data_IF_044006206737
#
_entry.id   IF_044006206737
#
_cell.length_a   1.000
_cell.length_b   1.000
_cell.length_c   1.000
_cell.angle_alpha   90.00
_cell.angle_beta   90.00
_cell.angle_gamma   90.00
#
_symmetry.space_group_name_H-M   'P 1'
#
loop_
_entity.id
_entity.type
_entity.pdbx_description
1 polymer ?
#
# COMPACT_ATOMS: atom_id res chain seq x y z
N UNK A 1 31.08 -43.91 23.52
CA UNK A 1 30.63 -44.21 21.96
C UNK A 1 28.76 -43.71 22.41
N UNK A 2 28.40 -44.69 23.00
CA UNK A 2 26.34 -44.06 23.07
C UNK A 2 26.32 -42.80 23.60
N UNK A 3 26.97 -42.51 24.43
CA UNK A 3 26.90 -40.80 24.61
C UNK A 3 26.92 -39.96 23.86
N UNK A 4 28.53 -40.00 23.15
CA UNK A 4 28.59 -39.39 21.81
C UNK A 4 27.43 -39.52 20.70
N UNK A 5 27.09 -40.73 20.39
CA UNK A 5 25.78 -40.56 19.28
C UNK A 5 25.09 -39.80 19.98
N UNK A 6 24.04 -39.97 20.84
CA UNK A 6 23.27 -38.98 21.64
C UNK A 6 23.32 -37.68 21.79
N UNK A 7 24.48 -37.45 21.58
CA UNK A 7 25.09 -35.56 22.22
C UNK A 7 25.09 -35.28 20.36
N UNK A 8 25.31 -35.48 19.41
CA UNK A 8 25.28 -35.80 18.07
C UNK A 8 23.83 -35.44 17.85
N UNK A 9 22.80 -36.55 18.21
CA UNK A 9 21.92 -36.50 17.50
C UNK A 9 20.95 -35.36 18.41
N UNK A 10 20.77 -34.59 19.64
CA UNK A 10 20.26 -34.17 20.26
C UNK A 10 20.56 -32.82 19.90
N UNK A 11 22.00 -32.50 19.00
CA UNK A 11 22.18 -31.14 18.47
C UNK A 11 21.75 -30.78 17.02
N UNK A 12 21.55 -32.08 16.17
CA UNK A 12 20.77 -32.10 14.82
C UNK A 12 19.42 -31.85 15.12
N UNK A 13 18.43 -32.25 16.03
CA UNK A 13 17.15 -32.39 16.33
C UNK A 13 16.87 -30.82 16.93
N UNK A 14 18.08 -30.25 17.95
CA UNK A 14 17.49 -28.56 18.12
C UNK A 14 18.44 -27.81 17.11
N UNK A 15 18.68 -28.00 15.87
CA UNK A 15 18.94 -27.08 15.04
C UNK A 15 17.64 -27.05 14.02
N UNK A 16 17.20 -28.47 13.59
CA UNK A 16 16.42 -28.87 12.96
C UNK A 16 15.21 -28.16 13.33
N UNK A 17 14.37 -27.78 14.75
CA UNK A 17 13.28 -27.75 15.22
C UNK A 17 13.72 -25.84 14.89
N UNK A 18 15.11 -25.03 15.31
CA UNK A 18 15.22 -23.76 15.19
C UNK A 18 14.69 -23.15 14.14
N UNK A 19 15.24 -24.13 12.98
CA UNK A 19 15.19 -23.46 11.52
C UNK A 19 13.90 -23.86 10.86
N UNK A 20 12.92 -24.25 11.42
CA UNK A 20 11.31 -24.76 11.15
C UNK A 20 10.54 -23.59 11.59
N UNK A 21 10.78 -23.35 12.76
CA UNK A 21 10.72 -21.97 13.92
C UNK A 21 10.67 -20.66 13.15
N UNK A 22 11.94 -20.41 12.74
CA UNK A 22 11.91 -18.98 11.73
C UNK A 22 11.21 -19.18 10.56
N UNK A 23 11.48 -20.12 9.75
CA UNK A 23 10.46 -20.31 8.32
C UNK A 23 9.15 -20.55 8.59
N UNK A 24 8.38 -20.63 9.39
CA UNK A 24 7.38 -20.65 10.04
C UNK A 24 6.73 -18.85 10.40
N UNK A 25 7.77 -18.31 11.22
CA UNK A 25 7.84 -16.87 11.07
C UNK A 25 7.36 -16.08 10.56
N UNK A 26 8.14 -16.44 9.18
CA UNK A 26 8.75 -15.91 8.09
C UNK A 26 7.31 -15.99 6.94
N UNK A 27 6.85 -16.95 6.86
CA UNK A 27 5.62 -17.22 6.41
C UNK A 27 4.49 -16.81 6.85
N UNK A 28 4.50 -16.68 8.06
CA UNK A 28 3.46 -15.86 9.18
C UNK A 28 3.47 -13.80 8.66
N UNK A 29 4.31 -13.77 8.53
CA UNK A 29 4.24 -12.27 8.38
C UNK A 29 4.17 -12.02 7.15
N UNK A 30 4.57 -12.75 6.04
CA UNK A 30 4.39 -12.26 4.48
C UNK A 30 2.63 -12.81 4.27
N UNK A 31 2.20 -13.66 5.06
CA UNK A 31 0.78 -13.71 4.76
C UNK A 31 0.01 -12.81 5.42
N UNK A 32 0.27 -11.76 6.54
CA UNK A 32 0.27 -10.86 6.72
C UNK A 32 -0.09 -9.66 6.21
N UNK A 33 1.55 -9.60 5.68
CA UNK A 33 1.80 -8.14 4.45
C UNK A 33 0.53 -8.55 3.57
N UNK A 34 1.08 -9.52 2.80
CA UNK A 34 -0.20 -9.39 1.65
C UNK A 34 -1.89 -9.14 2.12
N UNK A 35 -2.35 -9.66 3.24
CA UNK A 35 -3.68 -9.09 3.81
C UNK A 35 -3.74 -7.82 4.13
N UNK A 36 -2.72 -6.82 4.52
CA UNK A 36 -2.80 -5.33 4.67
C UNK A 36 -2.76 -4.82 3.38
N UNK A 37 -1.59 -5.58 2.29
CA UNK A 37 -1.86 -4.32 1.21
C UNK A 37 -3.03 -4.60 0.66
N UNK A 38 -3.94 -6.20 0.52
CA UNK A 38 -5.38 -6.29 -0.16
C UNK A 38 -6.30 -5.47 0.49
N UNK A 39 -6.32 -5.22 1.71
CA UNK A 39 -7.46 -3.69 2.42
C UNK A 39 -6.77 -3.10 1.92
N UNK A 40 -5.63 -2.14 1.93
CA UNK A 40 -5.21 -1.24 1.05
C UNK A 40 -5.25 -0.97 -0.16
N UNK A 41 -5.10 -1.72 -1.05
CA UNK A 41 -5.19 -1.93 -2.30
C UNK A 41 -6.93 -1.84 -2.73
N UNK A 42 -7.76 -2.33 -1.53
CA UNK A 42 -9.14 -2.17 -1.73
C UNK A 42 -9.63 -0.76 -1.64
N UNK A 43 -9.38 -0.33 -0.42
CA UNK A 43 -9.75 0.67 0.01
C UNK A 43 -9.13 2.26 -1.36
N UNK A 44 -8.08 1.90 -1.34
CA UNK A 44 -7.46 2.76 -3.12
C UNK A 44 -8.51 2.83 -4.21
N UNK A 45 -8.15 1.52 -4.43
CA UNK A 45 -8.96 1.53 -5.95
C UNK A 45 -11.00 1.58 -5.54
N UNK A 46 -11.11 1.80 -4.79
CA UNK A 46 -12.49 2.25 -4.43
C UNK A 46 -12.99 3.57 -4.51
N UNK A 47 -11.73 4.69 -4.60
CA UNK A 47 -11.89 5.84 -4.06
C UNK A 47 -11.86 6.48 -5.60
N UNK A 48 -12.12 7.53 -6.09
CA UNK A 48 -12.03 8.45 -7.24
C UNK A 48 -11.13 8.88 -7.82
N UNK A 49 -11.00 8.90 -8.95
CA UNK A 49 -9.86 8.95 -9.66
C UNK A 49 -8.95 10.43 -9.03
N UNK A 50 -9.42 11.39 -8.85
CA UNK A 50 -9.35 12.87 -8.57
C UNK A 50 -10.67 13.49 -8.04
N UNK A 51 -10.46 14.57 -6.91
CA UNK A 51 -11.43 15.52 -6.65
C UNK A 51 -12.56 16.36 -7.92
N UNK A 52 -12.12 16.51 -9.20
CA UNK A 52 -12.64 16.51 -9.58
C UNK A 52 -13.27 15.74 -10.75
N UNK A 53 -13.12 13.95 -10.18
CA UNK A 53 -13.66 13.18 -11.07
C UNK A 53 -15.27 12.96 -10.37
N UNK A 54 -16.21 12.67 -11.30
CA UNK A 54 -17.59 12.02 -10.48
C UNK A 54 -17.26 10.82 -10.41
N UNK A 55 -18.16 10.83 -9.32
CA UNK A 55 -18.86 9.21 -9.15
C UNK A 55 -18.99 8.66 -10.51
N UNK A 56 -18.28 7.56 -10.71
CA UNK A 56 -18.23 6.38 -11.37
C UNK A 56 -17.38 6.94 -13.42
N UNK A 57 -16.53 8.05 -12.75
CA UNK A 57 -15.41 8.39 -13.49
C UNK A 57 -15.60 8.88 -14.79
N UNK A 58 -16.56 9.40 -15.23
CA UNK A 58 -17.17 9.96 -16.52
C UNK A 58 -17.76 10.81 -16.07
N UNK A 59 -17.20 12.24 -17.25
CA UNK A 59 -15.98 12.03 -18.26
C UNK A 59 -15.52 12.15 -16.97
N UNK A 60 -14.03 12.09 -17.85
CA UNK A 60 -12.74 12.05 -16.93
C UNK A 60 -12.32 13.43 -16.72
N UNK A 61 -11.08 13.37 -15.66
CA UNK A 61 -10.98 14.54 -14.99
C UNK A 61 -9.98 15.56 -16.03
N UNK A 62 -10.01 15.87 -16.99
CA UNK A 62 -9.39 16.38 -18.26
C UNK A 62 -9.10 18.24 -18.56
N UNK A 63 -10.19 18.81 -18.23
CA UNK A 63 -11.11 19.53 -18.96
C UNK A 63 -10.77 20.08 -20.17
N UNK A 64 -11.54 18.75 -21.03
CA UNK A 64 -11.59 18.70 -22.21
C UNK A 64 -12.32 17.82 -22.81
N UNK A 65 -12.90 17.10 -22.22
CA UNK A 65 -13.67 15.37 -22.54
C UNK A 65 -14.88 16.26 -21.93
N UNK A 66 -15.47 16.90 -21.70
CA UNK A 66 -16.54 17.83 -20.55
C UNK A 66 -16.76 17.36 -19.61
N UNK A 67 -15.71 17.42 -18.67
CA UNK A 67 -15.12 16.96 -17.42
C UNK A 67 -14.42 18.64 -17.10
N UNK A 68 -14.12 18.60 -15.54
CA UNK A 68 -13.27 20.10 -14.89
C UNK A 68 -11.62 19.29 -15.23
N UNK A 69 -10.70 20.03 -15.15
CA UNK A 69 -9.46 19.67 -15.05
C UNK A 69 -9.05 18.67 -13.87
N UNK A 70 -8.45 17.98 -13.78
CA UNK A 70 -8.02 17.35 -12.37
C UNK A 70 -7.00 18.24 -11.51
N UNK A 71 -7.19 18.37 -10.45
CA UNK A 71 -7.25 19.01 -9.17
C UNK A 71 -5.14 19.32 -9.35
N UNK A 72 -4.85 17.99 -9.14
CA UNK A 72 -3.39 18.13 -9.31
C UNK A 72 -2.63 17.83 -10.82
N UNK A 73 -1.82 19.10 -11.70
CA UNK A 73 -1.22 19.11 -12.33
C UNK A 73 0.56 18.30 -12.83
N UNK A 74 0.57 18.13 -12.05
CA UNK A 74 2.22 17.29 -11.89
C UNK A 74 2.01 16.37 -10.34
N UNK A 75 3.01 15.71 -10.40
CA UNK A 75 3.56 14.70 -9.31
C UNK A 75 3.46 15.25 -8.21
N UNK A 76 4.22 16.84 -8.11
CA UNK A 76 4.32 17.35 -6.73
C UNK A 76 3.09 18.14 -6.85
N UNK A 77 1.91 18.10 -6.91
CA UNK A 77 0.69 18.27 -6.27
C UNK A 77 -0.48 17.62 -6.33
N UNK A 78 0.42 16.25 -6.12
CA UNK A 78 -0.65 14.90 -5.67
C UNK A 78 -0.48 15.33 -3.99
N UNK A 79 -1.48 14.35 -3.24
CA UNK A 79 -1.77 14.50 -2.06
C UNK A 79 -2.91 15.02 -1.62
N UNK A 80 -3.13 14.96 0.14
CA UNK A 80 -4.48 15.56 0.59
C UNK A 80 -4.67 16.71 -0.10
N UNK A 81 -6.18 17.18 -0.38
CA UNK A 81 -7.05 18.23 -0.34
C UNK A 81 -7.20 19.31 0.72
N UNK A 82 -7.24 20.60 0.34
CA UNK A 82 -7.27 21.38 1.90
C UNK A 82 -8.70 20.92 2.81
N UNK A 83 -8.58 20.63 3.43
CA UNK A 83 -9.41 20.01 4.71
C UNK A 83 -9.29 18.50 5.15
N UNK A 84 -8.67 17.56 4.06
CA UNK A 84 -8.22 16.15 4.16
C UNK A 84 -7.16 15.54 4.74
N UNK A 85 -6.52 16.26 6.24
CA UNK A 85 -5.75 15.79 6.85
C UNK A 85 -5.65 14.71 7.77
N UNK A 86 -7.18 14.03 7.64
CA UNK A 86 -7.73 12.78 8.29
C UNK A 86 -7.79 11.46 7.56
N UNK A 87 -7.43 10.35 7.90
CA UNK A 87 -7.52 9.37 7.16
C UNK A 87 -8.94 8.98 6.33
N UNK A 88 -10.04 9.26 7.35
CA UNK A 88 -11.19 9.49 7.06
C UNK A 88 -12.10 10.74 6.06
N UNK A 89 -11.56 11.54 5.91
CA UNK A 89 -11.46 12.21 4.84
C UNK A 89 -11.01 12.46 3.50
N UNK A 90 -9.92 11.04 2.89
CA UNK A 90 -9.79 10.65 1.97
C UNK A 90 -10.96 10.12 0.86
N UNK A 91 -10.82 11.03 0.14
CA UNK A 91 -11.99 10.58 -0.81
C UNK A 91 -11.88 10.20 -2.63
N UNK A 92 -10.42 10.41 -2.66
CA UNK A 92 -9.54 10.30 -4.14
C UNK A 92 -7.98 9.53 -3.64
N UNK A 93 -7.83 9.25 -5.31
CA UNK A 93 -6.52 8.24 -5.25
C UNK A 93 -5.08 8.94 -4.87
N UNK A 94 -5.61 10.34 -5.00
CA UNK A 94 -3.94 11.13 -4.68
C UNK A 94 -4.11 11.81 -3.10
N UNK A 95 -4.79 11.38 -2.12
CA UNK A 95 -4.95 11.67 -1.16
C UNK A 95 -4.00 10.79 -0.38
N UNK A 96 -3.76 9.58 -1.00
CA UNK A 96 -2.96 8.91 -0.41
C UNK A 96 -1.49 8.49 -0.41
N UNK A 97 -1.29 9.79 -1.51
CA UNK A 97 0.48 10.37 -2.09
C UNK A 97 1.70 10.46 -0.30
N UNK A 98 2.21 9.78 -0.45
CA UNK A 98 3.38 10.08 0.51
C UNK A 98 2.60 9.72 2.09
N UNK A 99 2.04 9.10 2.03
CA UNK A 99 1.23 7.81 2.99
C UNK A 99 2.22 7.20 3.74
N UNK A 100 2.80 7.38 5.25
CA UNK A 100 3.19 6.68 5.87
C UNK A 100 2.60 6.49 7.32
N UNK A 101 2.08 4.95 7.72
CA UNK A 101 1.73 4.24 8.45
C UNK A 101 3.13 3.56 9.36
N UNK A 102 2.52 3.18 10.86
CA UNK A 102 3.15 1.93 11.41
C UNK A 102 4.30 1.87 11.82
N UNK A 103 5.03 0.79 11.77
CA UNK A 103 6.65 0.77 12.80
C UNK A 103 7.55 1.77 11.98
N UNK A 104 7.86 2.80 13.27
CA UNK A 104 9.23 3.74 12.51
C UNK A 104 8.41 5.46 11.60
N UNK A 105 7.27 5.13 11.28
CA UNK A 105 6.45 6.47 11.25
C UNK A 105 6.40 7.43 11.82
N UNK A 106 5.81 7.11 12.87
CA UNK A 106 5.49 7.98 14.25
C UNK A 106 3.51 7.97 13.72
N UNK A 107 2.94 7.18 13.24
CA UNK A 107 2.05 7.28 12.91
C UNK A 107 1.27 6.07 13.09
N UNK A 108 0.03 5.58 13.52
CA UNK A 108 -0.70 4.18 13.65
C UNK A 108 -0.87 3.93 12.58
N UNK A 109 -0.90 2.16 12.22
CA UNK A 109 -1.62 2.03 10.86
C UNK A 109 -3.04 1.84 11.05
N UNK A 110 -3.97 2.87 10.39
CA UNK A 110 -5.40 2.83 9.98
C UNK A 110 -6.55 2.06 8.99
N UNK A 111 -7.76 2.28 9.34
CA UNK A 111 -8.79 1.68 8.46
C UNK A 111 -9.14 2.80 7.91
N UNK A 112 -10.02 2.40 6.81
CA UNK A 112 -10.38 3.60 6.08
C UNK A 112 -11.61 4.56 7.27
N UNK A 113 -12.49 3.97 8.03
CA UNK A 113 -12.83 4.34 9.27
C UNK A 113 -11.79 5.11 10.27
N UNK A 114 -10.77 5.33 9.80
CA UNK A 114 -9.63 5.94 10.81
C UNK A 114 -9.25 4.93 12.34
N UNK A 115 -9.93 3.71 12.46
CA UNK A 115 -9.34 3.18 13.76
C UNK A 115 -8.58 2.61 13.32
N UNK A 116 -7.47 2.26 14.63
CA UNK A 116 -6.14 1.92 14.58
C UNK A 116 -6.16 0.02 14.41
N UNK A 117 -5.59 0.09 13.18
CA UNK A 117 -5.16 -1.63 13.20
C UNK A 117 -4.75 -2.34 14.18
N UNK A 118 -4.86 -3.63 15.02
CA UNK A 118 -4.50 -4.50 15.89
C UNK A 118 -4.01 -5.72 15.02
N UNK A 119 -2.71 -6.42 15.95
CA UNK A 119 -2.28 -7.09 15.03
C UNK A 119 -1.15 -7.15 14.14
N UNK A 120 -0.90 -6.05 13.65
CA UNK A 120 0.16 -5.54 12.87
C UNK A 120 1.27 -4.08 13.45
N UNK A 121 1.31 -4.32 14.69
CA UNK A 121 2.17 -3.33 15.33
C UNK A 121 3.52 -3.20 14.98
N UNK A 122 4.30 -3.98 14.47
CA UNK A 122 5.73 -4.19 13.86
C UNK A 122 5.77 -4.06 12.45
N UNK A 123 4.64 -3.36 11.59
CA UNK A 123 4.30 -3.73 9.98
C UNK A 123 4.16 -1.99 9.63
N UNK A 124 4.80 -1.56 8.62
CA UNK A 124 4.91 -0.67 8.36
C UNK A 124 4.30 -0.13 6.73
N UNK A 125 3.84 0.22 6.59
CA UNK A 125 2.93 0.97 5.17
C UNK A 125 3.39 2.48 4.74
N UNK A 126 3.50 2.13 3.03
CA UNK A 126 3.91 3.79 2.59
C UNK A 126 3.27 3.38 1.39
N UNK A 127 2.88 4.29 0.45
CA UNK A 127 1.81 4.67 -0.58
C UNK A 127 2.14 5.84 -0.88
N UNK A 128 2.89 6.02 -2.69
CA UNK A 128 3.07 7.01 -3.28
C UNK A 128 2.46 6.65 -4.97
N UNK A 129 1.77 7.98 -5.02
CA UNK A 129 0.99 8.28 -6.45
C UNK A 129 2.02 8.58 -7.34
N UNK A 130 1.46 8.04 -8.06
CA UNK A 130 2.31 9.44 -9.59
C UNK A 130 1.26 9.67 -10.60
N UNK A 131 1.74 10.51 -11.41
CA UNK A 131 0.93 10.24 -12.81
C UNK A 131 1.47 9.15 -13.76
N UNK A 132 1.11 8.74 -14.62
CA UNK A 132 1.55 7.47 -15.58
C UNK A 132 0.45 7.70 -16.87
N UNK A 133 0.96 8.88 -17.61
CA UNK A 133 0.28 9.02 -19.24
C UNK A 133 0.33 8.11 -20.14
N UNK A 134 0.62 7.02 -19.64
CA UNK A 134 1.07 5.50 -20.97
C UNK A 134 -0.03 4.23 -20.61
N UNK A 135 -0.71 4.05 -19.70
CA UNK A 135 -1.45 2.96 -19.21
C UNK A 135 -2.82 2.96 -19.59
N UNK A 136 -3.28 4.23 -19.76
CA UNK A 136 -5.30 4.33 -19.99
C UNK A 136 -4.98 4.30 -21.54
N UNK A 137 -6.37 3.96 -22.12
CA UNK A 137 -6.50 4.14 -23.68
C UNK A 137 -6.44 5.52 -24.30
N UNK A 138 -6.10 6.75 -23.16
CA UNK A 138 -5.99 7.86 -24.08
C UNK A 138 -4.09 7.67 -23.57
N UNK A 139 -3.28 8.33 -24.83
CA UNK A 139 -2.03 8.12 -24.26
C UNK A 139 -1.46 9.65 -24.07
N UNK A 140 -0.57 9.90 -23.50
CA UNK A 140 0.20 11.28 -23.67
C UNK A 140 -0.01 12.00 -22.89
N UNK A 141 -1.01 12.07 -21.28
CA UNK A 141 -1.16 13.17 -20.37
C UNK A 141 -0.45 12.35 -19.66
N UNK A 142 -0.53 12.98 -18.45
CA UNK A 142 0.17 12.91 -17.28
C UNK A 142 -1.26 12.65 -16.76
N UNK A 143 -2.48 13.23 -16.91
CA UNK A 143 -4.02 12.78 -16.12
C UNK A 143 -4.53 11.57 -16.67
N UNK A 144 -3.88 10.88 -17.55
CA UNK A 144 -4.38 9.81 -18.09
C UNK A 144 -4.58 8.34 -17.20
N UNK A 145 -3.75 8.28 -16.06
CA UNK A 145 -3.99 7.15 -15.14
C UNK A 145 -2.46 7.38 -14.23
N UNK A 146 -2.85 7.14 -13.02
CA UNK A 146 -2.11 7.14 -11.65
C UNK A 146 -1.54 6.00 -11.34
N UNK A 147 -0.23 5.93 -11.21
CA UNK A 147 0.61 4.52 -10.85
C UNK A 147 0.84 4.81 -9.17
N UNK A 148 -0.08 3.47 -8.55
CA UNK A 148 0.32 3.88 -6.79
C UNK A 148 1.02 2.59 -6.44
N UNK A 149 2.13 2.69 -5.80
CA UNK A 149 3.08 1.61 -5.43
C UNK A 149 2.90 1.76 -3.66
N UNK A 150 2.51 0.75 -3.63
CA UNK A 150 1.99 0.12 -2.01
C UNK A 150 3.28 -0.53 -1.39
N UNK A 151 4.07 -0.35 -0.60
CA UNK A 151 5.36 -0.96 0.18
C UNK A 151 4.83 -1.20 1.81
N UNK A 152 4.76 -2.76 1.49
CA UNK A 152 4.61 -3.31 3.23
C UNK A 152 6.09 -3.33 3.44
N UNK A 153 6.59 -3.06 4.54
CA UNK A 153 7.70 -3.29 5.36
C UNK A 153 7.40 -4.27 6.65
N UNK A 154 7.72 -5.40 6.52
CA UNK A 154 7.37 -6.43 7.79
C UNK A 154 8.39 -6.37 9.14
N UNK A 155 8.06 -6.97 9.65
CA UNK A 155 8.73 -7.12 11.22
C UNK A 155 10.50 -7.26 11.22
N UNK A 156 10.56 -8.43 10.12
CA UNK A 156 12.08 -8.75 10.17
C UNK A 156 12.78 -7.52 8.82
N UNK A 157 12.02 -6.18 8.51
CA UNK A 157 12.74 -5.45 7.58
C UNK A 157 12.60 -5.91 6.49
N UNK A 158 11.94 -6.99 5.58
CA UNK A 158 11.71 -7.22 4.34
C UNK A 158 10.30 -6.18 4.01
N UNK A 159 10.75 -5.87 2.75
CA UNK A 159 9.68 -5.00 1.99
C UNK A 159 9.15 -5.83 0.71
N UNK A 160 7.75 -5.70 0.90
CA UNK A 160 6.60 -6.09 -0.42
C UNK A 160 6.35 -4.95 -1.28
N UNK A 161 6.58 -5.13 -2.34
CA UNK A 161 5.58 -3.79 -2.91
C UNK A 161 4.64 -4.77 -4.23
N UNK A 162 3.52 -3.48 -3.92
CA UNK A 162 2.32 -3.98 -4.71
C UNK A 162 1.87 -2.67 -5.31
N UNK A 163 1.87 -2.92 -6.78
CA UNK A 163 1.79 -1.94 -7.98
C UNK A 163 0.38 -2.02 -8.90
N UNK A 164 -0.23 -0.77 -8.56
CA UNK A 164 -1.22 -0.67 -9.79
C UNK A 164 -1.75 0.25 -10.37
N UNK A 165 -2.80 0.67 -11.63
CA UNK A 165 -2.62 1.72 -12.05
C UNK A 165 -4.30 2.04 -12.22
N UNK A 166 -4.97 3.06 -11.55
CA UNK A 166 -6.16 3.83 -11.79
C UNK A 166 -6.21 4.92 -13.46
N UNK A 167 -6.72 4.24 -13.74
CA UNK A 167 -7.33 5.18 -15.43
C UNK A 167 -8.18 6.33 -14.79
N UNK A 168 -8.04 7.51 -15.99
CA UNK A 168 -8.77 8.20 -15.28
C UNK A 168 -10.25 8.46 -16.74
N UNK A 169 -11.17 7.36 -16.39
CA UNK A 169 -12.72 7.30 -16.82
C UNK A 169 -13.74 6.91 -15.88
#
# INVERSE_FOLDING_TARGET
VVIVILAIALTAVTQMIGQNTISGAYTYDETKAIELAQSYLGEIKAKRYDENSPVGGVPPCDGVSGGNGCTANSNAALGPDTGELARTAFDDVDDYDDLDEGSGSGNALLDAEGNTRTGYENFRVQVQVTYSGNVAPRSGSVSDSKKVVLTITQPNGEALDFTFHRANY
#
